data_IF_286318915860
#
_entry.id   IF_286318915860
#
_cell.length_a   1.000
_cell.length_b   1.000
_cell.length_c   1.000
_cell.angle_alpha   90.00
_cell.angle_beta   90.00
_cell.angle_gamma   90.00
#
_symmetry.space_group_name_H-M   'P 1'
#
loop_
_entity.id
_entity.type
_entity.pdbx_description
1 polymer ?
#
# COMPACT_ATOMS: atom_id res chain seq x y z
N UNK A 1 4.82 9.29 9.64
CA UNK A 1 5.04 8.09 9.35
C UNK A 1 6.00 8.60 7.60
N UNK A 2 7.69 7.41 7.77
CA UNK A 2 8.27 7.90 6.90
C UNK A 2 8.41 6.51 5.70
N UNK A 3 8.42 6.49 4.54
CA UNK A 3 8.06 5.02 3.72
C UNK A 3 8.86 3.89 4.20
N UNK A 4 10.27 4.36 4.87
CA UNK A 4 10.89 3.68 5.32
C UNK A 4 10.24 2.95 6.36
N UNK A 5 9.72 2.99 7.48
CA UNK A 5 8.80 2.28 7.86
C UNK A 5 7.60 1.52 7.75
N UNK A 6 7.00 1.99 6.81
CA UNK A 6 6.29 1.29 6.00
C UNK A 6 6.52 0.03 5.33
N UNK A 7 7.72 0.17 4.46
CA UNK A 7 8.45 -1.14 3.56
C UNK A 7 8.58 -2.11 4.99
N UNK A 8 9.38 -1.08 6.16
CA UNK A 8 9.91 -2.60 6.96
C UNK A 8 8.62 -3.37 8.07
N UNK A 9 7.02 -2.55 8.11
CA UNK A 9 6.12 -3.45 8.62
C UNK A 9 5.55 -4.28 7.51
N UNK A 10 5.64 -4.37 6.72
CA UNK A 10 5.09 -4.99 5.14
C UNK A 10 6.16 -6.09 5.17
N UNK A 11 7.54 -5.72 5.13
CA UNK A 11 8.35 -7.36 5.17
C UNK A 11 8.41 -8.45 6.36
N UNK A 12 7.90 -7.39 7.19
CA UNK A 12 7.98 -8.15 8.97
C UNK A 12 6.62 -8.65 9.47
N UNK A 13 5.79 -8.73 8.48
CA UNK A 13 4.13 -9.06 8.82
C UNK A 13 3.32 -9.82 7.28
N UNK A 14 4.01 -10.53 7.10
CA UNK A 14 3.40 -11.53 6.05
C UNK A 14 2.14 -11.83 5.76
N UNK A 15 1.11 -11.83 7.03
CA UNK A 15 -0.69 -11.77 7.14
C UNK A 15 -1.19 -10.94 7.45
N UNK A 16 -0.61 -9.92 6.91
CA UNK A 16 -1.23 -8.67 7.03
C UNK A 16 -2.31 -8.75 6.25
N UNK A 17 -3.77 -8.42 6.34
CA UNK A 17 -4.98 -8.54 5.67
C UNK A 17 -4.97 -6.72 5.18
N UNK A 18 -5.23 -6.17 6.37
CA UNK A 18 -5.68 -4.61 6.09
C UNK A 18 -4.71 -3.28 6.51
N UNK A 19 -4.45 -2.89 5.79
CA UNK A 19 -3.36 -1.60 5.87
C UNK A 19 -4.37 -0.13 5.38
N UNK A 20 -4.15 0.19 6.74
CA UNK A 20 -4.62 1.97 6.01
C UNK A 20 -3.33 3.01 6.31
N UNK A 21 -3.04 3.48 5.15
CA UNK A 21 -2.39 4.68 4.99
C UNK A 21 -2.83 6.19 4.58
N UNK A 22 -4.17 5.91 4.60
CA UNK A 22 -4.65 7.40 4.80
C UNK A 22 -3.99 8.60 5.55
N UNK A 23 -4.02 9.41 4.54
CA UNK A 23 -3.02 10.85 4.88
C UNK A 23 -1.65 10.97 5.15
N UNK A 24 -1.12 9.38 4.89
CA UNK A 24 0.39 9.31 4.79
C UNK A 24 1.01 10.37 3.66
N UNK A 25 2.00 10.51 4.06
CA UNK A 25 2.76 11.27 2.77
C UNK A 25 3.43 10.28 2.02
N UNK A 26 2.84 9.44 1.23
CA UNK A 26 3.18 8.14 0.32
C UNK A 26 3.80 8.61 -1.15
N UNK A 27 4.15 7.83 -2.25
CA UNK A 27 4.46 7.78 -3.40
C UNK A 27 4.29 6.36 -4.50
N UNK A 28 4.20 6.01 -5.25
CA UNK A 28 4.04 5.20 -6.08
C UNK A 28 5.47 3.75 -5.66
N UNK A 29 6.85 4.19 -5.34
CA UNK A 29 7.76 3.57 -4.62
C UNK A 29 7.12 2.37 -3.49
N UNK A 30 6.04 3.22 -2.35
CA UNK A 30 5.52 2.36 -1.68
C UNK A 30 4.53 1.38 -2.12
N UNK A 31 3.83 2.32 -3.06
CA UNK A 31 2.87 0.77 -3.99
C UNK A 31 3.44 -0.20 -4.61
N UNK A 32 4.76 0.07 -5.20
CA UNK A 32 4.87 -0.87 -6.03
C UNK A 32 5.91 -2.21 -4.76
N UNK A 33 6.52 -1.43 -3.60
CA UNK A 33 6.81 -2.59 -2.38
C UNK A 33 5.53 -3.58 -1.72
N UNK A 34 4.19 -2.55 -1.50
CA UNK A 34 3.06 -3.66 -1.53
C UNK A 34 2.83 -4.53 -2.18
N UNK A 35 2.97 -4.18 -3.59
CA UNK A 35 2.91 -5.02 -4.45
C UNK A 35 3.77 -5.70 -4.50
N UNK A 36 5.03 -5.83 -4.57
CA UNK A 36 5.81 -7.16 -4.43
C UNK A 36 6.61 -7.82 -3.41
N UNK A 37 5.42 -7.04 -2.53
CA UNK A 37 5.50 -8.14 -0.53
C UNK A 37 4.52 -9.70 -1.11
N UNK A 38 4.81 -10.30 -0.72
CA UNK A 38 4.16 -11.64 -0.58
C UNK A 38 2.71 -11.66 0.70
N UNK A 39 2.23 -10.11 0.90
CA UNK A 39 1.30 -9.74 1.55
C UNK A 39 -0.07 -10.46 0.99
N UNK A 40 -0.37 -11.37 1.74
CA UNK A 40 -2.15 -11.14 1.30
C UNK A 40 -2.90 -10.40 1.42
N UNK A 41 -2.91 -9.13 1.30
CA UNK A 41 -3.39 -7.79 1.59
C UNK A 41 -4.83 -7.95 1.10
N UNK A 42 -6.13 -7.65 1.80
CA UNK A 42 -7.62 -7.71 1.38
C UNK A 42 -8.14 -6.23 1.39
N UNK A 43 -7.42 -5.34 2.10
CA UNK A 43 -7.76 -4.03 1.82
C UNK A 43 -6.72 -3.03 2.13
N UNK A 44 -6.78 -1.76 1.40
CA UNK A 44 -5.17 -0.89 1.45
C UNK A 44 -6.21 0.31 1.58
N UNK A 45 -6.43 0.79 2.42
CA UNK A 45 -7.03 2.79 2.50
C UNK A 45 -5.87 3.69 1.89
N UNK A 46 -6.06 4.14 0.78
CA UNK A 46 -5.18 5.38 0.42
C UNK A 46 -5.68 6.76 0.40
N UNK A 47 -6.85 7.04 1.55
CA UNK A 47 -7.66 8.54 1.47
C UNK A 47 -6.42 9.71 1.25
N UNK A 48 -6.78 10.64 0.85
CA UNK A 48 -5.64 11.78 0.62
C UNK A 48 -4.23 11.46 0.76
N UNK A 49 -3.95 10.42 -0.17
CA UNK A 49 -2.47 10.22 -0.55
C UNK A 49 -2.74 10.45 -2.12
N UNK A 50 -2.37 11.54 -2.42
CA UNK A 50 -2.63 12.86 -3.63
C UNK A 50 -1.25 12.59 -4.46
N UNK A 51 -0.12 11.68 -3.77
CA UNK A 51 1.13 12.04 -5.01
C UNK A 51 1.05 10.13 -5.06
N UNK A 52 0.18 9.23 -5.25
CA UNK A 52 0.10 7.91 -6.02
C UNK A 52 -0.88 7.92 -7.65
N UNK A 53 -0.19 7.21 -8.52
CA UNK A 53 -0.65 7.55 -10.08
C UNK A 53 -0.91 5.45 -9.79
N UNK A 54 -2.26 6.11 -11.20
CA UNK A 54 -2.82 4.71 -10.90
C UNK A 54 -2.32 3.53 -11.42
N UNK A 55 -1.43 3.64 -12.49
CA UNK A 55 -0.52 2.79 -12.89
C UNK A 55 0.27 1.96 -11.70
N UNK A 56 0.89 2.89 -10.94
CA UNK A 56 1.12 2.47 -9.11
C UNK A 56 -0.09 1.54 -8.62
N UNK A 57 -1.12 1.92 -8.30
CA UNK A 57 -2.11 1.25 -8.14
C UNK A 57 -2.68 -0.56 -8.86
N UNK A 58 -2.22 0.03 -9.95
CA UNK A 58 -2.90 -1.39 -10.49
C UNK A 58 -1.81 -2.63 -10.65
N UNK A 59 -0.52 -1.93 -10.89
CA UNK A 59 0.27 -3.29 -9.88
C UNK A 59 -0.26 -3.69 -8.76
N UNK A 60 -1.01 -3.54 -7.86
CA UNK A 60 -1.22 -4.33 -6.51
C UNK A 60 -1.97 -5.41 -7.30
N UNK A 61 -1.87 -6.80 -5.81
CA UNK A 61 -3.07 -7.95 -6.68
C UNK A 61 -4.40 -7.49 -6.73
N UNK A 62 -4.56 -8.11 -7.35
CA UNK A 62 -6.20 -7.41 -8.00
C UNK A 62 -7.52 -8.25 -6.70
N UNK A 63 -6.84 -8.81 -5.79
CA UNK A 63 -7.76 -9.15 -5.40
C UNK A 63 -8.00 -8.19 -3.45
N UNK A 64 -6.74 -7.45 -3.64
CA UNK A 64 -7.05 -6.08 -2.95
C UNK A 64 -7.97 -5.41 -3.18
N UNK A 65 -9.06 -4.79 -2.34
CA UNK A 65 -9.61 -3.88 -2.00
C UNK A 65 -9.16 -2.52 -1.82
N UNK A 66 -9.06 -1.43 -2.69
CA UNK A 66 -7.90 0.02 -2.42
C UNK A 66 -9.39 0.61 -2.69
N UNK A 67 -9.60 1.40 -1.26
CA UNK A 67 -10.77 2.38 -0.90
C UNK A 67 -9.87 3.84 -1.64
N UNK A 68 -10.75 4.89 -1.65
CA UNK A 68 -10.62 6.15 -2.03
C UNK A 68 -9.46 5.73 -3.33
N UNK A 69 -9.87 5.40 -4.09
CA UNK A 69 -8.73 5.00 -5.67
C UNK A 69 -9.85 5.36 -7.22
#
# INVERSE_FOLDING_TARGET
>A
FSEISICNVIRSCPRLQRLDLSYCKINDITIEEIAKSSLNLKYLNLKGCDNISKEAVDQLNPNTHVENY
#
